data_IF_745219622707
#
_entry.id   IF_745219622707
#
_cell.length_a   1.000
_cell.length_b   1.000
_cell.length_c   1.000
_cell.angle_alpha   90.00
_cell.angle_beta   90.00
_cell.angle_gamma   90.00
#
_symmetry.space_group_name_H-M   'P 1'
#
loop_
_entity.id
_entity.type
_entity.pdbx_description
1 polymer ?
#
# COMPACT_ATOMS: atom_id res chain seq x y z
N UNK A 1 6.79 -16.02 -3.43
CA UNK A 1 5.36 -16.09 -3.44
C UNK A 1 4.82 -16.76 -4.36
N UNK A 2 4.13 -17.86 -3.81
CA UNK A 2 3.12 -19.10 -5.07
C UNK A 2 1.94 -18.73 -5.59
N UNK A 3 1.35 -17.66 -6.05
CA UNK A 3 0.20 -17.41 -6.54
C UNK A 3 -0.45 -18.99 -7.03
N UNK A 4 -1.19 -19.18 -5.97
CA UNK A 4 -1.99 -20.92 -6.18
C UNK A 4 -3.54 -20.17 -6.91
N UNK A 5 -4.00 -20.75 -8.19
CA UNK A 5 -5.28 -20.94 -8.50
C UNK A 5 -5.20 -21.25 -9.87
N UNK A 6 -5.53 -21.96 -10.64
CA UNK A 6 -5.87 -22.46 -12.11
C UNK A 6 -7.49 -21.35 -12.46
N UNK A 7 -6.90 -20.14 -12.85
CA UNK A 7 -7.49 -18.96 -13.25
C UNK A 7 -6.95 -18.52 -14.18
N UNK A 8 -7.29 -17.68 -15.36
CA UNK A 8 -7.00 -17.34 -16.04
C UNK A 8 -6.08 -15.97 -16.30
N UNK A 9 -5.29 -15.48 -17.08
CA UNK A 9 -4.11 -14.78 -16.72
C UNK A 9 -3.99 -14.07 -15.68
N UNK A 10 -2.79 -14.25 -14.67
CA UNK A 10 -2.97 -13.45 -13.60
C UNK A 10 -2.80 -12.01 -13.52
N UNK A 11 -3.75 -11.09 -13.22
CA UNK A 11 -3.97 -9.81 -13.24
C UNK A 11 -2.54 -9.04 -12.40
N UNK A 12 -1.77 -7.73 -12.17
CA UNK A 12 -0.95 -7.29 -11.57
C UNK A 12 -1.50 -7.49 -10.46
N UNK A 13 -3.08 -7.16 -9.84
CA UNK A 13 -3.97 -7.16 -8.81
C UNK A 13 -3.87 -8.43 -8.19
N UNK A 14 -3.47 -9.39 -8.75
CA UNK A 14 -3.95 -10.72 -8.44
C UNK A 14 -2.84 -10.87 -7.43
N UNK A 15 -1.61 -10.59 -7.78
CA UNK A 15 -0.21 -10.68 -7.21
C UNK A 15 -0.26 -9.75 -5.99
N UNK A 16 -1.24 -8.79 -5.72
CA UNK A 16 -1.40 -7.82 -4.00
C UNK A 16 -1.93 -8.42 -2.85
N UNK A 17 -1.39 -8.39 -1.98
CA UNK A 17 -1.77 -8.81 -0.93
C UNK A 17 -3.11 -8.12 -0.44
N UNK A 18 -4.28 -9.03 0.06
CA UNK A 18 -5.46 -8.16 0.82
C UNK A 18 -5.22 -7.45 2.06
N UNK A 19 -4.75 -8.68 3.04
CA UNK A 19 -4.65 -9.00 3.88
C UNK A 19 -6.06 -8.86 5.04
N UNK A 20 -6.88 -9.15 4.16
CA UNK A 20 -8.36 -9.48 4.60
C UNK A 20 -8.77 -9.92 5.77
N UNK A 21 -7.83 -10.94 6.01
CA UNK A 21 -8.70 -12.33 6.85
C UNK A 21 -7.53 -11.47 8.25
N UNK A 22 -7.02 -10.49 8.34
CA UNK A 22 -6.22 -9.69 9.44
C UNK A 22 -6.65 -8.32 9.62
N UNK A 23 -8.00 -7.96 8.71
CA UNK A 23 -8.64 -6.51 9.11
C UNK A 23 -9.43 -6.88 9.90
N UNK A 24 -9.93 -5.21 10.78
CA UNK A 24 -10.93 -5.14 11.86
C UNK A 24 -12.11 -5.56 11.04
N UNK A 25 -13.57 -6.04 11.92
CA UNK A 25 -14.73 -6.03 11.17
C UNK A 25 -15.49 -4.42 10.53
N UNK A 26 -14.78 -3.63 11.33
CA UNK A 26 -15.34 -2.41 10.98
C UNK A 26 -14.88 -2.40 9.82
N UNK A 27 -13.80 -2.49 9.83
CA UNK A 27 -13.50 -2.09 7.89
C UNK A 27 -14.19 -2.93 6.78
N UNK A 28 -13.70 -4.27 7.28
CA UNK A 28 -14.73 -5.46 5.92
C UNK A 28 -16.32 -4.78 6.32
N UNK A 29 -17.21 -4.36 6.73
CA UNK A 29 -18.37 -3.70 6.69
C UNK A 29 -18.06 -2.59 6.07
N UNK A 30 -17.14 -2.05 6.41
CA UNK A 30 -17.34 -0.19 5.70
C UNK A 30 -16.50 -0.67 4.11
N UNK A 31 -15.65 -1.79 3.91
CA UNK A 31 -15.88 -1.63 2.56
C UNK A 31 -16.86 -2.45 1.71
N UNK A 32 -17.51 -3.26 2.01
CA UNK A 32 -18.73 -3.64 1.35
C UNK A 32 -20.06 -2.50 1.37
N UNK A 33 -20.23 -1.88 2.22
CA UNK A 33 -20.86 -1.01 2.27
C UNK A 33 -20.96 0.20 1.11
N UNK A 34 -19.07 0.48 1.31
CA UNK A 34 -18.90 1.61 0.43
C UNK A 34 -19.10 0.66 -0.95
N UNK A 35 -18.97 -0.63 -1.05
CA UNK A 35 -18.65 -1.69 -2.85
C UNK A 35 -20.40 -1.40 -3.29
N UNK A 36 -21.09 -1.58 -2.38
CA UNK A 36 -22.57 -1.71 -2.86
C UNK A 36 -23.60 -0.05 -2.94
N UNK A 37 -22.81 1.09 -2.41
CA UNK A 37 -23.18 2.43 -2.71
C UNK A 37 -22.40 2.42 -4.31
N UNK A 38 -20.85 2.46 -4.23
CA UNK A 38 -20.62 2.87 -4.93
C UNK A 38 -20.96 2.09 -6.21
N UNK A 39 -21.47 1.02 -6.34
CA UNK A 39 -22.00 -0.04 -7.45
C UNK A 39 -23.30 0.98 -7.81
N UNK A 40 -24.07 0.85 -6.62
CA UNK A 40 -24.96 1.78 -7.18
C UNK A 40 -25.48 3.28 -8.10
N UNK A 41 -24.22 3.93 -8.31
CA UNK A 41 -23.99 5.01 -8.34
C UNK A 41 -22.96 5.39 -9.70
N UNK A 42 -22.20 4.70 -9.53
CA UNK A 42 -21.15 4.73 -11.05
C UNK A 42 -21.54 3.52 -11.70
N UNK A 43 -21.41 3.64 -13.18
CA UNK A 43 -21.63 2.60 -13.83
C UNK A 43 -20.32 1.81 -14.28
N UNK A 44 -20.31 0.53 -13.69
CA UNK A 44 -19.15 -0.85 -13.84
C UNK A 44 -18.92 -1.37 -14.84
N UNK A 45 -18.01 -1.70 -15.72
CA UNK A 45 -18.18 -2.97 -16.46
C UNK A 45 -18.75 -4.22 -16.19
N UNK A 46 -19.74 -4.73 -17.47
CA UNK A 46 -20.54 -5.80 -16.86
C UNK A 46 -19.26 -7.02 -16.29
N UNK A 47 -19.96 -7.23 -15.40
CA UNK A 47 -19.14 -8.72 -14.76
C UNK A 47 -18.17 -8.07 -13.75
N UNK A 48 -18.49 -6.79 -13.00
CA UNK A 48 -17.68 -6.72 -11.85
C UNK A 48 -19.10 -6.78 -10.54
N UNK A 49 -18.48 -7.52 -9.86
CA UNK A 49 -19.18 -7.83 -8.57
C UNK A 49 -18.67 -6.79 -7.43
N UNK A 50 -19.43 -6.91 -6.52
CA UNK A 50 -19.26 -6.41 -5.26
C UNK A 50 -18.33 -6.67 -4.69
N UNK A 51 -18.10 -7.66 -4.63
CA UNK A 51 -16.95 -8.91 -3.53
C UNK A 51 -15.43 -8.17 -4.25
N UNK A 52 -15.67 -8.08 -5.76
CA UNK A 52 -14.25 -7.53 -6.29
C UNK A 52 -13.88 -6.51 -5.83
N UNK A 53 -15.02 -5.44 -6.21
CA UNK A 53 -14.94 -4.34 -5.46
C UNK A 53 -13.97 -4.12 -4.03
N UNK A 54 -14.65 -4.79 -3.16
CA UNK A 54 -14.56 -4.54 -1.64
C UNK A 54 -12.74 -5.03 -1.59
N UNK A 55 -12.82 -6.48 -2.49
CA UNK A 55 -11.14 -7.27 -2.30
C UNK A 55 -9.90 -5.56 -3.24
N UNK A 56 -10.53 -5.40 -4.34
CA UNK A 56 -9.66 -3.88 -4.56
C UNK A 56 -9.54 -2.77 -3.02
N UNK A 57 -11.15 -2.49 -2.63
CA UNK A 57 -10.69 -1.53 -0.99
C UNK A 57 -9.13 -2.61 -0.63
N UNK A 58 -8.82 -3.37 0.04
CA UNK A 58 -7.93 -4.15 0.62
C UNK A 58 -7.17 -4.18 0.72
N UNK A 59 -6.57 -4.44 -1.24
CA UNK A 59 -5.67 -3.98 -1.66
C UNK A 59 -5.23 -2.67 -1.83
N UNK A 60 -5.67 -2.01 -2.09
CA UNK A 60 -5.32 -0.31 -2.11
C UNK A 60 -4.66 -0.06 -0.77
N UNK A 61 -6.03 -0.24 0.43
CA UNK A 61 -5.08 -0.33 1.79
C UNK A 61 -3.56 -0.71 2.04
N UNK A 62 -3.61 -1.88 1.84
CA UNK A 62 -2.50 -2.55 1.90
C UNK A 62 -1.06 -2.52 0.88
N UNK A 63 -1.71 -1.83 -0.33
CA UNK A 63 -0.54 -1.87 -1.28
C UNK A 63 -0.25 -0.25 -1.56
N UNK A 64 -1.44 0.39 -1.45
CA UNK A 64 -1.34 1.62 -2.13
C UNK A 64 -0.53 2.34 -1.75
N UNK A 65 0.19 3.87 -2.67
CA UNK A 65 1.29 4.65 -1.96
C UNK A 65 0.26 5.62 -2.19
N UNK A 66 0.03 6.93 -0.83
CA UNK A 66 -0.51 7.82 -0.48
C UNK A 66 0.33 9.00 -1.03
N UNK A 67 -0.48 9.80 -2.29
CA UNK A 67 0.13 10.81 -2.74
C UNK A 67 -0.07 12.43 -1.76
N UNK A 68 1.17 12.90 -1.08
CA UNK A 68 0.91 14.12 -0.11
C UNK A 68 0.30 15.44 -1.11
N UNK A 69 -0.88 16.02 -0.22
CA UNK A 69 -1.08 17.01 -0.74
C UNK A 69 -0.31 18.10 -0.11
N UNK A 70 -0.01 19.51 -1.34
CA UNK A 70 0.64 20.01 -1.18
C UNK A 70 0.80 21.03 0.36
N UNK A 71 -0.75 21.23 0.34
CA UNK A 71 -1.17 22.09 1.24
C UNK A 71 -0.67 21.33 3.10
N UNK A 72 -0.03 20.34 3.26
CA UNK A 72 0.62 19.64 4.33
C UNK A 72 -1.09 19.15 5.40
N UNK A 73 -2.11 18.99 4.65
CA UNK A 73 -3.42 18.65 5.28
C UNK A 73 -3.37 16.82 5.14
N UNK A 74 -2.57 16.69 4.67
CA UNK A 74 -3.24 14.83 3.90
C UNK A 74 -2.74 14.13 2.81
N UNK A 75 -3.31 13.45 2.28
CA UNK A 75 -2.91 12.49 1.22
C UNK A 75 -4.36 13.03 0.43
N UNK A 76 -3.70 13.46 -0.91
CA UNK A 76 -4.76 13.88 -2.33
C UNK A 76 -5.82 12.12 -2.81
N UNK A 77 -4.88 11.20 -2.51
CA UNK A 77 -5.10 9.49 -3.03
C UNK A 77 -4.12 8.84 -2.68
N UNK A 78 -4.74 7.51 -3.33
CA UNK A 78 -4.05 6.15 -3.55
C UNK A 78 -3.72 6.06 -4.92
N UNK A 79 -2.34 5.43 -5.16
CA UNK A 79 -2.05 4.94 -6.35
C UNK A 79 -2.09 3.19 -5.95
N UNK A 80 -2.17 2.16 -7.04
CA UNK A 80 -1.96 1.06 -6.85
C UNK A 80 -0.75 0.95 -8.30
N UNK A 81 0.39 1.02 -8.21
CA UNK A 81 1.68 1.17 -8.82
C UNK A 81 2.14 -0.55 -9.23
N UNK A 82 2.41 -0.43 -10.75
CA UNK A 82 3.32 -2.00 -10.72
C UNK A 82 4.25 -1.93 -10.31
N UNK A 83 5.38 -1.17 -9.79
CA UNK A 83 6.55 -1.20 -9.20
C UNK A 83 6.11 -1.02 -7.61
N UNK A 84 6.55 0.34 -7.61
CA UNK A 84 6.40 0.65 -6.42
C UNK A 84 5.52 0.30 -5.42
N UNK A 85 4.60 -0.57 -5.40
CA UNK A 85 3.82 -1.51 -5.25
C UNK A 85 4.68 -3.13 -4.17
N UNK A 86 5.24 -3.29 -4.58
CA UNK A 86 6.30 -4.42 -4.58
C UNK A 86 7.50 -4.18 -3.59
N UNK A 87 7.88 -2.38 -3.17
CA UNK A 87 8.43 -2.31 -2.39
C UNK A 87 8.73 -2.55 -1.14
N UNK A 88 9.43 -2.86 -0.36
CA UNK A 88 9.20 -3.36 1.29
C UNK A 88 9.52 -2.32 2.28
N UNK A 89 9.03 -1.96 3.15
CA UNK A 89 9.30 -1.30 3.92
C UNK A 89 10.61 -1.26 4.96
N UNK A 90 11.22 0.28 5.14
CA UNK A 90 12.17 0.18 6.28
C UNK A 90 12.19 1.57 6.63
N UNK A 91 12.47 1.70 7.99
CA UNK A 91 12.67 3.05 8.69
C UNK A 91 14.18 3.51 8.30
N UNK A 92 14.29 3.06 7.97
CA UNK A 92 16.10 3.33 7.38
C UNK A 92 15.84 2.87 5.79
N UNK A 93 15.28 3.81 4.74
CA UNK A 93 14.91 3.44 3.57
C UNK A 93 16.26 3.95 3.07
N UNK A 94 16.57 2.71 1.24
CA UNK A 94 17.61 3.46 0.67
C UNK A 94 16.83 4.28 -0.86
N UNK A 95 15.59 3.81 -0.56
CA UNK A 95 14.87 4.64 -1.85
C UNK A 95 13.42 5.44 -1.33
N UNK A 96 13.43 6.76 -2.19
CA UNK A 96 12.20 7.49 -1.89
C UNK A 96 10.96 6.98 -3.05
N UNK A 97 10.07 6.90 -3.23
CA UNK A 97 8.94 7.36 -3.91
C UNK A 97 8.49 8.81 -4.09
N UNK A 98 8.78 9.29 -5.29
CA UNK A 98 8.05 10.45 -5.88
C UNK A 98 7.55 10.54 -6.90
N UNK A 99 6.56 11.88 -7.19
CA UNK A 99 6.09 12.49 -8.68
C UNK A 99 6.65 13.16 -9.08
N UNK A 100 6.80 12.76 -10.21
CA UNK A 100 7.60 14.07 -11.43
C UNK A 100 6.69 15.00 -11.80
N UNK A 101 7.14 15.74 -12.12
CA UNK A 101 6.46 17.02 -12.93
C UNK A 101 5.19 16.77 -13.72
N UNK A 102 5.12 15.33 -14.74
CA UNK A 102 4.57 15.18 -15.22
C UNK A 102 3.61 14.05 -14.34
N UNK A 103 3.41 13.93 -13.33
CA UNK A 103 2.26 13.34 -12.33
C UNK A 103 2.98 11.43 -12.39
N UNK A 104 3.87 11.38 -13.32
CA UNK A 104 4.44 9.67 -13.09
C UNK A 104 5.04 9.68 -11.69
N UNK A 105 5.44 8.07 -11.18
CA UNK A 105 5.99 7.68 -9.92
C UNK A 105 6.94 7.42 -10.13
N UNK A 106 8.38 8.10 -9.14
CA UNK A 106 10.06 7.58 -9.47
C UNK A 106 10.08 7.25 -8.59
N UNK A 107 11.30 6.07 -8.25
CA UNK A 107 11.34 5.46 -7.12
C UNK A 107 13.25 5.91 -7.35
N UNK A 108 13.72 6.44 -6.87
CA UNK A 108 14.98 7.34 -6.62
C UNK A 108 15.38 6.79 -5.18
N UNK A 109 17.20 6.56 -5.57
CA UNK A 109 18.02 6.15 -5.05
C UNK A 109 18.16 7.24 -3.64
N UNK A 110 18.74 7.24 -2.16
CA UNK A 110 18.57 7.78 -1.66
C UNK A 110 20.24 7.68 -1.11
N UNK A 111 20.72 6.60 -1.53
CA UNK A 111 22.20 6.34 -1.73
C UNK A 111 23.15 5.15 -2.43
N UNK A 112 23.87 5.43 -2.58
CA UNK A 112 24.29 4.25 -3.17
C UNK A 112 24.25 2.83 -2.95
N UNK A 113 23.30 1.56 -3.83
CA UNK A 113 22.83 0.69 -3.22
C UNK A 113 23.63 -0.26 -4.65
N UNK A 114 24.07 -1.67 -3.50
CA UNK A 114 25.09 -2.49 -3.92
C UNK A 114 24.17 -3.92 -4.64
N UNK A 115 24.48 -4.26 -5.71
CA UNK A 115 23.77 -5.19 -6.30
C UNK A 115 22.84 -6.38 -5.64
N UNK A 116 21.65 -6.59 -5.86
CA UNK A 116 21.23 -7.43 -5.14
C UNK A 116 20.38 -6.88 -3.58
N UNK A 117 20.75 -5.87 -3.53
CA UNK A 117 20.49 -5.17 -1.92
C UNK A 117 18.88 -4.98 -2.48
N UNK A 118 18.67 -5.06 -1.06
CA UNK A 118 16.76 -5.02 -1.48
C UNK A 118 16.65 -3.21 -1.64
N UNK A 119 15.50 -3.27 -2.76
CA UNK A 119 14.97 -1.88 -2.46
C UNK A 119 13.92 -1.46 -1.52
N UNK A 120 14.16 -0.52 -0.35
CA UNK A 120 13.13 -0.39 0.88
C UNK A 120 12.87 1.39 0.52
N UNK A 121 11.29 1.46 0.78
CA UNK A 121 10.65 2.61 0.69
C UNK A 121 10.22 3.23 2.33
N UNK A 122 10.17 4.03 2.76
CA UNK A 122 9.08 4.33 3.87
C UNK A 122 7.73 4.35 3.25
N UNK A 123 6.83 3.31 4.71
CA UNK A 123 5.31 3.65 4.43
C UNK A 123 4.74 4.81 5.55
N UNK A 124 6.04 5.09 6.67
CA UNK A 124 5.32 6.12 7.40
C UNK A 124 6.24 7.72 7.97
N UNK A 125 5.47 8.66 8.25
CA UNK A 125 6.40 9.61 8.57
C UNK A 125 7.43 9.40 9.81
N UNK A 126 8.89 9.67 9.16
CA UNK A 126 9.58 9.42 9.60
C UNK A 126 9.99 10.14 10.67
N UNK A 127 9.90 11.25 10.20
CA UNK A 127 9.87 12.99 10.98
C UNK A 127 9.22 12.94 11.84
N UNK A 128 8.07 13.14 11.97
CA UNK A 128 6.34 13.55 13.07
C UNK A 128 6.49 12.23 13.65
N UNK A 129 6.55 10.92 13.82
CA UNK A 129 6.60 9.99 14.35
C UNK A 129 7.32 9.34 15.50
N UNK A 130 7.14 9.44 16.50
CA UNK A 130 8.22 8.47 17.65
C UNK A 130 8.07 7.20 16.81
N UNK A 131 9.09 6.16 17.66
CA UNK A 131 9.07 5.10 17.91
C UNK A 131 8.30 4.20 17.56
N UNK A 132 7.24 4.36 18.74
CA UNK A 132 6.44 3.46 19.44
C UNK A 132 4.86 3.70 18.00
N UNK A 133 4.57 5.38 17.44
CA UNK A 133 3.68 5.11 16.86
C UNK A 133 3.94 4.85 15.39
N UNK A 134 5.32 4.87 15.14
CA UNK A 134 5.73 3.53 13.41
C UNK A 134 5.55 2.69 13.97
N UNK A 135 5.14 1.47 14.88
CA UNK A 135 4.84 0.65 15.14
C UNK A 135 3.63 0.46 14.96
N UNK A 136 3.02 0.67 15.76
CA UNK A 136 1.26 1.18 15.86
C UNK A 136 1.12 0.92 13.97
N UNK A 137 1.06 2.30 13.46
CA UNK A 137 0.66 2.81 12.33
C UNK A 137 0.99 1.65 11.14
N UNK A 138 2.48 0.96 10.95
CA UNK A 138 2.76 -0.31 10.23
C UNK A 138 1.90 -1.51 10.65
N UNK A 139 1.92 -1.94 11.99
CA UNK A 139 1.01 -2.73 12.33
C UNK A 139 -0.85 -2.78 11.86
N UNK A 140 -0.96 -1.59 12.56
CA UNK A 140 -2.59 -0.93 12.33
C UNK A 140 -2.57 -0.58 10.76
N UNK A 141 -2.13 -0.74 9.73
CA UNK A 141 -2.51 -0.74 8.14
C UNK A 141 -1.88 -1.59 7.19
N UNK A 142 -0.72 -2.25 7.75
CA UNK A 142 0.08 -3.16 7.66
C UNK A 142 -0.15 -4.61 7.54
N UNK A 143 -0.42 -4.50 8.64
CA UNK A 143 0.09 -6.14 9.40
C UNK A 143 1.27 -6.61 10.25
N UNK A 144 2.16 -5.89 10.12
CA UNK A 144 3.82 -6.40 10.51
C UNK A 144 4.10 -5.63 11.71
N UNK A 145 5.69 -6.20 11.90
CA UNK A 145 6.24 -5.52 13.04
C UNK A 145 7.95 -5.05 12.10
N UNK A 146 8.10 -3.74 12.02
CA UNK A 146 9.25 -2.94 11.63
C UNK A 146 10.62 -4.11 12.10
N UNK A 147 11.45 -4.74 11.61
CA UNK A 147 12.58 -5.15 12.01
C UNK A 147 13.60 -4.74 11.69
N UNK A 148 14.01 -3.62 10.97
CA UNK A 148 15.08 -2.88 10.15
C UNK A 148 16.26 -2.65 11.22
N UNK A 149 17.26 -1.82 10.81
CA UNK A 149 18.37 -1.47 12.00
C UNK A 149 18.08 -0.11 12.89
N UNK A 150 17.50 1.02 11.96
CA UNK A 150 16.80 1.41 12.59
C UNK A 150 15.84 0.97 14.10
N UNK A 151 14.82 0.29 14.12
CA UNK A 151 14.03 -0.31 14.60
C UNK A 151 14.75 -1.02 15.96
N UNK A 152 15.58 -1.99 15.68
CA UNK A 152 16.44 -2.72 16.36
C UNK A 152 17.37 -1.78 17.58
N UNK A 153 17.84 -0.91 17.37
CA UNK A 153 18.02 0.23 18.23
C UNK A 153 17.67 1.72 19.20
N UNK A 154 16.24 1.10 18.46
CA UNK A 154 15.20 2.40 19.56
C UNK A 154 14.43 1.47 20.20
#
# INVERSE_FOLDING_TARGET
MRCQGSRGPTTFLDCLATNKELQSEEFKAWCENFAQLFKRYVPFPEGFAVPELADLLYRIRTNGLGFPCNDKHGTLGWSLDLYASFLDHSCSPNCEVVMDEEGNLVVRALSEIEEGAPLLITYVDLESRTPQERKEHLFDLYRFHCACPRCKSE
#
